data_IF_094171412130
#
_entry.id   IF_094171412130
#
_cell.length_a   1.000
_cell.length_b   1.000
_cell.length_c   1.000
_cell.angle_alpha   90.00
_cell.angle_beta   90.00
_cell.angle_gamma   90.00
#
_symmetry.space_group_name_H-M   'P 1'
#
loop_
_entity.id
_entity.type
_entity.pdbx_description
1 polymer ?
#
# COMPACT_ATOMS: atom_id res chain seq x y z
N UNK A 1 3.23 -6.29 4.61
CA UNK A 1 4.58 -5.79 3.91
C UNK A 1 5.53 -6.50 5.00
N UNK A 2 5.93 -6.03 6.68
CA UNK A 2 6.52 -6.67 6.87
C UNK A 2 7.01 -7.87 7.74
N UNK A 3 5.67 -9.01 7.37
CA UNK A 3 5.60 -10.68 7.45
C UNK A 3 6.03 -10.80 5.98
N UNK A 4 5.70 -9.92 4.76
CA UNK A 4 6.68 -10.47 3.21
C UNK A 4 8.00 -10.25 3.29
N UNK A 5 8.73 -9.24 3.72
CA UNK A 5 10.16 -9.00 3.82
C UNK A 5 10.33 -10.20 4.67
N UNK A 6 10.04 -10.36 5.67
CA UNK A 6 10.78 -11.59 6.83
C UNK A 6 10.84 -12.70 6.12
N UNK A 7 9.52 -13.29 5.25
CA UNK A 7 9.48 -14.69 4.70
C UNK A 7 11.27 -14.35 3.64
N UNK A 8 10.96 -13.49 2.95
CA UNK A 8 12.47 -13.61 1.90
C UNK A 8 13.31 -13.69 2.98
N UNK A 9 13.99 -13.03 3.83
CA UNK A 9 14.78 -12.47 4.59
C UNK A 9 15.60 -13.93 5.74
N UNK A 10 14.14 -14.81 6.35
CA UNK A 10 14.34 -16.12 6.90
C UNK A 10 14.35 -17.18 6.07
N UNK A 11 13.73 -17.05 4.72
CA UNK A 11 13.55 -18.07 3.65
C UNK A 11 15.20 -18.42 3.03
N UNK A 12 16.19 -17.48 3.28
CA UNK A 12 17.61 -17.47 2.54
C UNK A 12 18.13 -18.29 4.14
N UNK A 13 17.42 -17.86 4.86
CA UNK A 13 18.61 -18.95 6.18
C UNK A 13 18.10 -20.09 6.95
N UNK A 14 16.69 -20.73 5.91
CA UNK A 14 16.10 -22.05 6.33
C UNK A 14 15.93 -22.09 7.40
N UNK A 15 14.98 -20.67 8.17
CA UNK A 15 14.16 -20.41 9.46
C UNK A 15 13.04 -21.15 9.36
N UNK A 16 12.49 -20.60 10.56
CA UNK A 16 11.07 -21.42 10.96
C UNK A 16 10.10 -20.15 10.86
N UNK A 17 8.74 -20.60 11.26
CA UNK A 17 7.77 -19.27 10.89
C UNK A 17 8.01 -18.95 11.74
N UNK A 18 7.93 -19.06 13.16
CA UNK A 18 8.33 -18.41 14.76
C UNK A 18 9.41 -17.17 14.11
N UNK A 19 11.07 -17.42 13.35
CA UNK A 19 11.73 -16.34 13.08
C UNK A 19 11.06 -15.33 12.13
N UNK A 20 10.18 -16.14 11.06
CA UNK A 20 9.78 -14.44 10.62
C UNK A 20 8.64 -13.94 11.00
N UNK A 21 7.81 -14.39 12.24
CA UNK A 21 7.29 -13.31 12.69
C UNK A 21 8.19 -12.60 13.69
N UNK A 22 9.39 -13.10 14.49
CA UNK A 22 10.36 -12.42 14.81
C UNK A 22 10.64 -11.07 14.06
N UNK A 23 11.29 -11.82 12.93
CA UNK A 23 11.85 -10.28 11.95
C UNK A 23 11.48 -9.86 10.95
N UNK A 24 9.59 -10.33 11.12
CA UNK A 24 8.77 -9.24 10.90
C UNK A 24 8.34 -7.86 11.86
N UNK A 25 8.17 -8.30 13.37
CA UNK A 25 8.00 -7.58 14.40
C UNK A 25 9.54 -6.52 14.20
N UNK A 26 10.23 -6.57 14.33
CA UNK A 26 12.01 -6.30 14.23
C UNK A 26 11.92 -5.54 12.89
N UNK A 27 11.43 -5.78 11.68
CA UNK A 27 11.19 -4.92 10.57
C UNK A 27 10.05 -3.49 10.74
N UNK A 28 9.19 -3.63 12.26
CA UNK A 28 8.75 -2.08 11.49
C UNK A 28 9.56 -1.52 12.76
N UNK A 29 10.75 -1.77 13.54
CA UNK A 29 11.18 -0.66 14.70
C UNK A 29 12.19 0.48 13.38
N UNK A 30 12.87 0.19 12.16
CA UNK A 30 13.80 1.16 11.41
C UNK A 30 12.83 2.16 11.61
N UNK A 31 11.86 1.69 10.52
CA UNK A 31 10.63 2.59 9.67
C UNK A 31 10.37 3.87 10.74
N UNK A 32 9.61 3.56 12.06
CA UNK A 32 8.97 4.11 13.10
C UNK A 32 10.48 5.20 13.48
N UNK A 33 11.25 4.36 14.16
CA UNK A 33 12.77 4.91 14.55
C UNK A 33 13.21 6.54 13.51
N UNK A 34 13.50 5.66 12.05
CA UNK A 34 13.74 6.82 11.37
C UNK A 34 12.51 7.97 10.89
N UNK A 35 11.76 7.99 11.23
CA UNK A 35 10.37 8.49 10.55
C UNK A 35 10.18 9.43 12.08
N UNK A 36 10.61 9.04 13.49
CA UNK A 36 10.40 9.59 14.78
C UNK A 36 11.56 10.58 14.87
N UNK A 37 12.71 10.44 14.60
CA UNK A 37 14.04 12.06 14.22
C UNK A 37 13.70 12.05 12.97
N UNK A 38 13.01 11.97 12.17
CA UNK A 38 12.66 13.43 11.23
C UNK A 38 13.56 12.66 10.07
N UNK A 39 14.38 11.21 10.04
CA UNK A 39 15.78 11.47 8.74
C UNK A 39 14.74 10.92 7.79
N UNK A 40 14.76 11.25 6.44
CA UNK A 40 14.07 11.01 5.23
C UNK A 40 14.82 10.38 4.04
N UNK A 41 14.57 8.81 3.32
CA UNK A 41 15.59 8.46 2.62
C UNK A 41 15.72 10.13 1.17
N UNK A 42 16.54 10.47 1.08
CA UNK A 42 16.82 11.47 -0.31
C UNK A 42 16.36 10.78 -1.27
N UNK A 43 15.60 11.78 -2.28
CA UNK A 43 14.64 11.11 -3.67
C UNK A 43 15.49 10.39 -4.24
N UNK A 44 17.00 10.66 -4.53
CA UNK A 44 17.74 9.95 -4.91
C UNK A 44 18.21 7.92 -4.43
N UNK A 45 18.30 8.35 -3.09
CA UNK A 45 18.41 7.07 -2.38
C UNK A 45 17.06 5.54 -2.76
N UNK A 46 15.78 6.79 -3.08
CA UNK A 46 14.60 5.95 -2.89
C UNK A 46 14.73 5.33 -4.79
N UNK A 47 14.91 6.47 -5.36
CA UNK A 47 15.02 5.66 -7.19
C UNK A 47 16.03 4.94 -7.41
N UNK A 48 17.12 5.10 -6.34
CA UNK A 48 18.76 3.56 -7.06
C UNK A 48 17.73 2.55 -6.18
N UNK A 49 17.12 2.46 -4.83
CA UNK A 49 16.78 1.45 -4.75
C UNK A 49 15.61 0.92 -5.18
N UNK A 50 14.68 1.98 -5.74
CA UNK A 50 13.55 0.93 -6.39
C UNK A 50 14.03 0.57 -8.08
N UNK A 51 14.98 1.38 -8.52
CA UNK A 51 15.93 0.49 -9.66
C UNK A 51 16.44 -0.30 -9.19
N UNK A 52 17.36 -0.52 -8.16
CA UNK A 52 17.98 -1.79 -7.71
C UNK A 52 16.85 -3.25 -8.14
N UNK A 53 15.57 -2.69 -7.18
CA UNK A 53 14.35 -3.52 -7.38
C UNK A 53 13.81 -3.99 -8.98
N UNK A 54 13.30 -3.42 -9.82
CA UNK A 54 13.70 -3.65 -11.22
C UNK A 54 14.69 -3.77 -11.83
N UNK A 55 15.56 -4.17 -11.85
CA UNK A 55 17.04 -4.57 -12.53
C UNK A 55 16.96 -5.46 -11.88
N UNK A 56 17.08 -6.37 -10.23
CA UNK A 56 16.39 -7.35 -10.06
C UNK A 56 15.55 -8.74 -10.54
N UNK A 57 14.14 -7.68 -10.53
CA UNK A 57 13.07 -8.29 -11.16
C UNK A 57 13.54 -8.78 -12.79
N UNK A 58 14.27 -7.89 -13.23
CA UNK A 58 14.57 -8.10 -14.90
C UNK A 58 15.34 -9.34 -15.07
N UNK A 59 16.33 -9.37 -14.43
CA UNK A 59 17.73 -10.11 -14.32
C UNK A 59 16.58 -11.88 -13.67
N UNK A 60 16.21 -11.99 -12.84
CA UNK A 60 15.40 -13.05 -12.36
C UNK A 60 14.16 -13.22 -13.17
N UNK A 61 13.39 -12.77 -13.76
CA UNK A 61 12.63 -13.00 -15.34
C UNK A 61 13.76 -13.73 -16.34
N UNK A 62 14.72 -12.57 -16.92
CA UNK A 62 15.49 -13.43 -18.25
C UNK A 62 16.02 -14.45 -17.49
N UNK A 63 16.47 -14.77 -16.47
CA UNK A 63 17.29 -16.45 -15.96
C UNK A 63 16.42 -17.25 -15.65
N UNK A 64 15.39 -17.11 -15.69
CA UNK A 64 14.44 -18.03 -15.17
C UNK A 64 13.63 -18.57 -16.70
N UNK A 65 12.87 -17.25 -18.04
CA UNK A 65 12.63 -17.32 -18.61
C UNK A 65 13.12 -18.98 -19.56
N UNK A 66 14.08 -19.34 -20.00
CA UNK A 66 14.82 -20.25 -20.67
C UNK A 66 13.87 -22.01 -20.04
N UNK A 67 13.77 -22.03 -18.84
CA UNK A 67 12.88 -22.96 -18.17
C UNK A 67 11.50 -23.12 -18.38
N UNK A 68 11.04 -22.08 -18.70
CA UNK A 68 9.33 -21.55 -18.94
C UNK A 68 8.79 -22.68 -20.40
N UNK A 69 7.13 -23.36 -19.42
CA UNK A 69 7.00 -24.26 -20.39
C UNK A 69 5.54 -23.63 -20.39
N UNK A 70 5.48 -22.76 -22.24
CA UNK A 70 4.56 -22.22 -22.09
C UNK A 70 3.03 -23.33 -21.97
N UNK A 71 3.21 -24.65 -22.29
CA UNK A 71 1.89 -25.82 -21.70
C UNK A 71 1.34 -25.61 -20.65
N UNK A 72 1.80 -24.91 -19.31
CA UNK A 72 1.36 -24.40 -18.03
C UNK A 72 0.25 -23.59 -17.99
N UNK A 73 0.07 -22.62 -19.77
CA UNK A 73 -1.27 -21.59 -19.42
C UNK A 73 -2.49 -22.53 -19.63
N UNK A 74 -1.98 -23.54 -20.15
CA UNK A 74 -3.56 -24.64 -20.20
C UNK A 74 -3.82 -25.69 -18.81
N UNK A 75 -5.33 -25.02 -18.80
CA UNK A 75 -6.42 -24.34 -19.33
C UNK A 75 -6.13 -23.21 -19.12
N UNK A 76 -6.57 -22.17 -20.08
CA UNK A 76 -6.41 -20.82 -19.46
C UNK A 76 -7.19 -19.81 -18.77
N UNK A 77 -8.23 -20.84 -18.08
CA UNK A 77 -8.97 -20.07 -17.00
C UNK A 77 -9.60 -21.00 -16.34
N UNK A 78 -8.54 -22.54 -15.64
CA UNK A 78 -9.02 -23.12 -14.76
C UNK A 78 -10.14 -23.17 -13.64
N UNK A 79 -10.35 -22.12 -13.36
CA UNK A 79 -11.13 -21.76 -12.12
C UNK A 79 -12.53 -20.49 -12.86
N UNK A 80 -12.30 -20.74 -14.29
CA UNK A 80 -13.41 -19.32 -14.87
C UNK A 80 -13.23 -18.36 -14.59
N UNK A 81 -14.52 -17.18 -14.38
CA UNK A 81 -14.63 -15.77 -14.55
C UNK A 81 -14.24 -15.87 -13.06
N UNK A 82 -14.94 -16.35 -11.82
CA UNK A 82 -14.71 -16.08 -10.63
C UNK A 82 -13.50 -16.26 -10.17
N UNK A 83 -12.61 -16.74 -10.71
CA UNK A 83 -10.68 -16.80 -10.75
C UNK A 83 -10.37 -15.75 -10.77
N UNK A 84 -10.68 -15.28 -12.04
CA UNK A 84 -10.83 -13.96 -12.71
C UNK A 84 -10.97 -12.55 -11.85
N UNK A 85 -11.68 -12.89 -10.87
CA UNK A 85 -12.48 -11.71 -10.25
C UNK A 85 -11.43 -11.65 -8.54
N UNK A 86 -11.26 -13.21 -8.79
CA UNK A 86 -10.42 -13.43 -7.22
C UNK A 86 -9.45 -12.43 -7.26
N UNK A 87 -8.60 -13.03 -8.40
CA UNK A 87 -7.08 -12.78 -8.50
C UNK A 87 -6.87 -11.22 -9.05
N UNK A 88 -7.76 -10.27 -9.45
CA UNK A 88 -8.28 -9.05 -9.54
C UNK A 88 -8.61 -8.17 -8.65
N UNK A 89 -8.75 -8.97 -7.18
CA UNK A 89 -9.20 -8.73 -5.78
C UNK A 89 -7.89 -8.32 -5.28
N UNK A 90 -6.89 -9.16 -5.29
CA UNK A 90 -5.70 -9.29 -4.80
C UNK A 90 -4.94 -8.36 -5.17
N UNK A 91 -4.65 -8.18 -6.27
CA UNK A 91 -3.84 -7.80 -7.56
C UNK A 91 -3.99 -6.27 -7.13
N UNK A 92 -5.75 -5.40 -6.58
CA UNK A 92 -5.71 -4.28 -6.21
C UNK A 92 -5.02 -3.61 -5.23
N UNK A 93 -4.00 -4.83 -4.36
CA UNK A 93 -3.32 -4.35 -3.23
C UNK A 93 -1.90 -4.18 -3.61
N UNK A 94 -1.46 -5.40 -4.96
CA UNK A 94 0.04 -4.84 -5.60
C UNK A 94 0.05 -3.89 -5.96
N UNK A 95 -1.03 -2.82 -7.17
CA UNK A 95 -1.01 -1.56 -6.80
C UNK A 95 -1.79 -0.20 -6.42
N UNK A 96 -1.49 -0.96 -5.10
CA UNK A 96 -1.96 0.43 -4.08
C UNK A 96 -0.58 0.99 -3.75
N UNK A 97 -0.67 2.37 -3.14
CA UNK A 97 0.75 3.41 -3.13
C UNK A 97 0.23 4.65 -3.58
N UNK A 98 -0.71 4.79 -4.68
CA UNK A 98 -0.56 5.90 -5.31
C UNK A 98 -1.11 6.90 -4.66
N UNK A 99 -1.82 6.61 -3.81
CA UNK A 99 -2.67 7.49 -2.47
C UNK A 99 -1.52 8.24 -1.78
N UNK A 100 -0.15 7.63 -1.83
CA UNK A 100 0.97 8.31 -0.74
C UNK A 100 1.19 9.69 -1.80
N UNK A 101 1.20 9.66 -2.94
CA UNK A 101 1.87 10.41 -3.86
C UNK A 101 0.96 12.09 -3.62
N UNK A 102 -0.47 11.51 -3.54
CA UNK A 102 -1.44 12.64 -3.28
C UNK A 102 -1.39 13.45 -2.22
N UNK A 103 -0.70 13.11 -1.06
CA UNK A 103 -0.10 13.62 0.06
C UNK A 103 0.89 14.65 -0.22
N UNK A 104 1.92 13.92 -0.96
CA UNK A 104 2.76 14.91 -1.35
C UNK A 104 2.66 16.06 -2.48
N UNK A 105 1.48 15.89 -2.65
CA UNK A 105 1.14 16.77 -3.89
C UNK A 105 1.56 18.51 -3.88
N UNK A 106 1.67 19.03 -2.53
CA UNK A 106 2.40 20.64 -2.45
C UNK A 106 3.97 20.39 -2.10
N UNK A 107 4.75 19.29 -2.16
CA UNK A 107 6.12 19.00 -1.90
C UNK A 107 6.76 18.96 -3.89
N UNK A 108 5.79 19.47 -5.06
CA UNK A 108 6.15 19.54 -5.89
C UNK A 108 6.05 20.49 -6.61
N UNK A 109 7.01 21.01 -7.34
CA UNK A 109 6.97 22.08 -8.06
C UNK A 109 6.24 22.45 -9.00
N UNK A 110 5.81 21.53 -9.81
CA UNK A 110 4.52 21.18 -10.80
C UNK A 110 3.34 20.51 -10.89
N UNK A 111 3.14 20.35 -9.74
CA UNK A 111 2.20 18.85 -9.58
C UNK A 111 1.65 18.45 -10.67
N UNK A 112 0.86 19.19 -11.40
CA UNK A 112 -0.30 19.21 -12.29
C UNK A 112 0.10 18.53 -14.00
N UNK A 113 1.60 18.95 -13.97
CA UNK A 113 2.45 17.69 -15.03
C UNK A 113 3.20 16.39 -14.43
N UNK A 114 3.93 16.91 -13.24
CA UNK A 114 5.09 16.14 -12.86
C UNK A 114 3.97 14.60 -12.16
N UNK A 115 2.96 14.72 -11.39
CA UNK A 115 2.25 13.89 -11.06
C UNK A 115 1.84 12.64 -12.10
N UNK A 116 0.86 13.23 -13.12
CA UNK A 116 0.60 12.32 -13.98
C UNK A 116 1.92 11.44 -14.77
N UNK A 117 2.73 12.27 -15.53
CA UNK A 117 3.77 11.92 -16.02
C UNK A 117 4.54 10.86 -15.23
N UNK A 118 4.89 10.89 -13.91
CA UNK A 118 5.62 10.07 -12.90
C UNK A 118 4.57 8.68 -12.76
N UNK A 119 3.42 9.15 -12.46
CA UNK A 119 2.10 8.02 -12.42
C UNK A 119 2.53 7.22 -13.62
N UNK A 120 1.97 7.54 -15.11
CA UNK A 120 2.21 6.87 -16.19
C UNK A 120 3.36 5.98 -16.67
N UNK A 121 4.63 6.43 -16.19
CA UNK A 121 5.77 5.83 -16.43
C UNK A 121 6.14 5.13 -15.46
N UNK A 122 5.17 4.80 -14.06
CA UNK A 122 5.53 3.63 -13.06
C UNK A 122 4.49 2.95 -13.26
N UNK A 123 3.55 2.78 -13.99
CA UNK A 123 1.98 2.11 -14.83
C UNK A 123 3.02 1.18 -15.08
N UNK A 124 3.11 1.90 -16.15
CA UNK A 124 4.02 0.36 -17.63
C UNK A 124 5.42 -0.20 -16.65
N UNK A 125 6.01 0.65 -15.88
CA UNK A 125 7.54 -0.07 -15.39
C UNK A 125 7.10 -1.02 -14.23
N UNK A 126 5.85 -0.97 -13.63
CA UNK A 126 5.38 -1.60 -12.58
C UNK A 126 4.67 -2.66 -13.51
N UNK A 127 3.48 -2.09 -14.07
CA UNK A 127 2.57 -3.21 -15.17
C UNK A 127 3.17 -4.66 -16.01
N UNK A 128 4.52 -4.17 -16.82
CA UNK A 128 5.26 -5.26 -16.93
C UNK A 128 5.68 -5.93 -16.04
N UNK A 129 6.46 -5.51 -15.32
CA UNK A 129 7.46 -5.85 -13.92
C UNK A 129 6.51 -7.09 -13.76
N UNK A 130 5.10 -7.31 -13.23
CA UNK A 130 4.68 -8.03 -12.76
C UNK A 130 3.66 -8.94 -13.92
N UNK A 131 3.53 -8.43 -15.11
CA UNK A 131 3.24 -9.14 -16.35
C UNK A 131 3.91 -9.97 -16.45
N UNK A 132 5.25 -10.01 -16.64
CA UNK A 132 7.14 -10.63 -16.92
C UNK A 132 6.86 -11.98 -15.37
N UNK A 133 6.67 -11.31 -14.58
CA UNK A 133 6.92 -12.20 -13.22
C UNK A 133 5.66 -13.10 -13.35
N UNK A 134 4.64 -12.80 -13.17
CA UNK A 134 3.14 -13.80 -12.91
C UNK A 134 3.84 -14.59 -14.13
N UNK A 135 3.93 -14.46 -15.69
CA UNK A 135 4.53 -14.83 -16.71
C UNK A 135 5.60 -16.33 -16.50
N UNK A 136 6.64 -16.05 -15.73
CA UNK A 136 7.65 -16.66 -15.12
C UNK A 136 7.05 -17.79 -13.98
N UNK A 137 6.23 -16.91 -12.81
CA UNK A 137 5.88 -18.00 -11.92
C UNK A 137 5.07 -19.19 -12.63
N UNK A 138 3.99 -18.86 -13.54
CA UNK A 138 2.95 -20.01 -13.45
C UNK A 138 3.81 -20.69 -14.76
N UNK A 139 4.59 -20.45 -15.39
CA UNK A 139 5.31 -21.01 -16.69
C UNK A 139 6.30 -21.91 -16.38
N UNK A 140 7.31 -21.24 -14.85
CA UNK A 140 8.45 -22.18 -14.43
C UNK A 140 8.01 -22.69 -13.23
N UNK A 141 7.38 -22.65 -12.58
CA UNK A 141 7.04 -23.03 -11.43
C UNK A 141 5.24 -23.49 -10.98
N UNK A 142 4.73 -23.28 -11.78
CA UNK A 142 3.42 -23.78 -12.09
C UNK A 142 2.73 -23.85 -10.44
N UNK A 143 2.27 -25.17 -9.95
CA UNK A 143 1.74 -25.54 -8.94
C UNK A 143 2.73 -25.65 -7.72
N UNK A 144 4.26 -25.26 -8.16
CA UNK A 144 4.97 -25.19 -7.05
C UNK A 144 5.53 -24.33 -6.25
N UNK A 145 4.29 -23.16 -6.45
CA UNK A 145 5.18 -21.68 -6.18
C UNK A 145 4.73 -22.08 -4.21
N UNK A 146 5.49 -20.85 -3.75
CA UNK A 146 5.98 -21.18 -2.17
C UNK A 146 5.44 -20.15 -2.10
N UNK A 147 5.55 -19.58 -0.07
CA UNK A 147 4.94 -17.87 -0.29
C UNK A 147 6.46 -16.81 -0.55
N UNK A 148 7.32 -17.33 -1.32
CA UNK A 148 8.38 -16.70 -1.79
C UNK A 148 9.25 -16.92 -3.11
N UNK A 149 7.95 -16.32 -4.14
CA UNK A 149 7.71 -17.12 -5.27
C UNK A 149 9.27 -16.71 -6.02
N UNK A 150 9.90 -15.68 -5.46
CA UNK A 150 10.89 -14.79 -6.64
C UNK A 150 12.06 -15.39 -5.92
N UNK A 151 11.89 -16.29 -5.15
CA UNK A 151 13.12 -16.84 -4.54
C UNK A 151 13.17 -18.14 -4.76
N UNK A 152 11.90 -18.51 -5.67
CA UNK A 152 11.79 -20.25 -6.10
C UNK A 152 12.25 -20.13 -7.28
N UNK A 153 12.30 -18.72 -8.13
CA UNK A 153 12.75 -18.38 -9.41
C UNK A 153 13.80 -18.09 -9.84
N UNK A 154 14.86 -17.69 -8.97
CA UNK A 154 16.11 -17.64 -8.65
C UNK A 154 16.66 -18.75 -8.17
N UNK A 155 16.21 -19.66 -7.63
CA UNK A 155 16.61 -20.88 -7.45
C UNK A 155 16.73 -21.63 -9.00
N UNK A 156 15.66 -21.62 -9.56
CA UNK A 156 15.50 -22.32 -11.21
C UNK A 156 16.69 -21.71 -12.16
N UNK A 157 17.08 -19.94 -11.85
CA UNK A 157 17.41 -19.31 -13.02
C UNK A 157 19.17 -19.25 -12.33
N UNK A 158 19.40 -19.00 -11.13
CA UNK A 158 20.37 -18.20 -10.48
C UNK A 158 20.53 -18.53 -9.53
N UNK A 159 21.21 -19.94 -9.00
CA UNK A 159 21.30 -20.91 -7.95
C UNK A 159 22.17 -20.02 -6.68
N UNK A 160 22.03 -19.98 -5.73
CA UNK A 160 23.48 -19.64 -4.87
C UNK A 160 23.26 -18.32 -4.42
N UNK A 161 24.11 -17.37 -5.24
CA UNK A 161 24.07 -16.09 -4.88
C UNK A 161 23.05 -15.25 -5.39
N UNK A 162 21.88 -15.27 -6.35
CA UNK A 162 20.37 -15.10 -6.47
C UNK A 162 19.77 -15.18 -5.18
N UNK A 163 19.44 -16.22 -3.97
CA UNK A 163 18.79 -16.20 -3.36
C UNK A 163 19.29 -15.12 -1.76
N UNK A 164 21.08 -14.96 -1.82
CA UNK A 164 21.37 -13.77 -0.80
C UNK A 164 20.88 -12.20 -1.68
N UNK A 165 21.02 -11.87 -2.95
CA UNK A 165 20.21 -10.87 -4.03
C UNK A 165 18.87 -10.41 -3.39
N UNK A 166 18.00 -11.32 -3.77
CA UNK A 166 16.34 -11.29 -3.47
C UNK A 166 16.27 -11.49 -1.99
N UNK A 167 16.97 -11.80 -1.07
CA UNK A 167 16.80 -11.45 0.52
C UNK A 167 17.00 -10.15 0.48
N UNK A 168 18.37 -9.76 0.64
CA UNK A 168 18.62 -8.26 0.66
C UNK A 168 17.78 -7.41 -0.08
N UNK A 169 17.16 -7.75 -1.30
CA UNK A 169 16.89 -6.60 -1.59
C UNK A 169 15.78 -6.41 -1.54
N UNK A 170 14.80 -7.43 -0.91
CA UNK A 170 13.40 -7.97 -0.56
C UNK A 170 13.62 -7.00 1.39
N UNK A 171 14.16 -7.44 1.75
CA UNK A 171 14.63 -6.68 3.54
C UNK A 171 14.93 -4.94 3.24
N UNK A 172 15.92 -4.56 2.00
CA UNK A 172 16.00 -3.17 2.15
C UNK A 172 14.67 -2.66 1.28
N UNK A 173 14.48 -3.12 0.58
CA UNK A 173 12.61 -2.80 -0.17
C UNK A 173 11.87 -2.38 0.74
N UNK A 174 11.32 -3.76 1.18
CA UNK A 174 10.62 -3.50 2.82
C UNK A 174 10.57 -2.44 3.55
N UNK A 175 11.94 -2.09 4.13
CA UNK A 175 12.30 -1.02 4.74
C UNK A 175 11.74 0.11 4.33
N UNK A 176 12.20 0.38 3.27
CA UNK A 176 11.69 1.46 2.53
C UNK A 176 10.37 1.89 2.14
N UNK A 177 9.58 0.73 1.86
CA UNK A 177 8.27 0.73 1.72
C UNK A 177 7.36 0.85 2.95
N UNK A 178 7.73 0.41 4.29
CA UNK A 178 7.40 0.56 5.21
C UNK A 178 7.58 2.25 5.97
N UNK A 179 9.13 2.80 5.57
CA UNK A 179 9.40 4.24 6.14
C UNK A 179 8.28 5.26 5.63
N UNK A 180 7.96 4.77 4.38
CA UNK A 180 7.49 6.03 3.54
C UNK A 180 5.96 6.07 4.01
N UNK A 181 5.16 4.63 4.10
CA UNK A 181 3.84 4.19 4.32
C UNK A 181 3.50 4.68 5.78
N UNK A 182 4.86 4.76 6.97
CA UNK A 182 4.71 4.86 8.25
C UNK A 182 4.54 6.68 8.23
N UNK A 183 5.59 7.26 7.37
CA UNK A 183 5.65 8.86 7.61
C UNK A 183 4.28 9.20 6.85
N UNK A 184 3.98 8.57 5.85
CA UNK A 184 2.65 9.21 5.21
C UNK A 184 1.32 8.98 6.29
N UNK A 185 0.89 8.01 7.05
CA UNK A 185 0.26 7.93 7.63
C UNK A 185 0.12 8.73 9.06
N UNK A 186 1.63 8.88 9.37
CA UNK A 186 1.98 9.60 10.52
C UNK A 186 1.76 11.28 10.28
N UNK A 187 1.62 11.55 8.82
CA UNK A 187 0.97 13.10 8.43
C UNK A 187 -0.34 12.82 8.16
N UNK A 188 -0.96 11.89 7.50
CA UNK A 188 -2.25 12.13 7.14
C UNK A 188 -3.36 12.19 9.15
N UNK A 189 -2.67 11.45 9.87
CA UNK A 189 -3.10 11.44 11.28
C UNK A 189 -2.99 13.11 11.67
N UNK A 190 -1.87 13.80 11.63
CA UNK A 190 -1.89 14.91 12.18
C UNK A 190 -2.51 15.97 11.66
N UNK A 191 -2.69 15.90 9.62
CA UNK A 191 -3.49 16.56 9.33
C UNK A 191 -4.68 16.57 9.87
N UNK A 192 -5.60 15.30 10.15
CA UNK A 192 -7.10 15.38 10.63
C UNK A 192 -6.90 15.17 11.76
N UNK A 193 -5.95 15.41 12.77
CA UNK A 193 -6.10 16.25 14.00
C UNK A 193 -6.15 17.55 13.98
N UNK A 194 -5.53 17.98 13.00
CA UNK A 194 -5.40 19.90 12.44
C UNK A 194 -7.12 19.87 12.68
N UNK A 195 -7.64 19.31 11.52
CA UNK A 195 -8.75 20.00 10.63
C UNK A 195 -9.71 19.23 11.37
N UNK A 196 -9.67 18.59 12.98
CA UNK A 196 -10.22 18.30 13.63
C UNK A 196 -11.28 17.06 13.66
N UNK A 197 -10.87 15.91 12.39
CA UNK A 197 -11.30 14.84 12.55
C UNK A 197 -11.00 14.14 13.45
N UNK A 198 -9.99 14.22 14.02
CA UNK A 198 -8.97 13.26 15.05
C UNK A 198 -8.89 14.34 16.43
N UNK A 199 -8.77 13.62 17.39
CA UNK A 199 -7.76 14.37 18.58
C UNK A 199 -7.17 15.49 18.26
N UNK A 200 -7.47 16.69 18.98
CA UNK A 200 -6.47 17.77 18.78
C UNK A 200 -4.65 17.65 19.15
N UNK A 201 -5.09 16.40 19.88
CA UNK A 201 -3.13 16.34 20.56
C UNK A 201 -2.79 15.44 19.87
N UNK A 202 -3.34 14.63 18.48
CA UNK A 202 -3.03 14.11 17.16
C UNK A 202 -2.02 14.95 16.49
N UNK A 203 -2.56 16.35 16.31
CA UNK A 203 -2.25 17.10 15.41
C UNK A 203 -0.62 17.64 15.78
N UNK A 204 -0.38 18.18 16.74
CA UNK A 204 1.28 18.07 16.95
C UNK A 204 2.63 17.74 16.25
N UNK A 205 3.24 18.47 15.24
CA UNK A 205 3.80 18.51 14.65
C UNK A 205 3.62 18.44 13.19
N UNK A 206 1.57 18.94 12.86
CA UNK A 206 1.47 18.82 11.41
C UNK A 206 1.92 19.63 10.41
N UNK A 207 2.33 20.91 11.20
CA UNK A 207 3.07 21.99 10.21
C UNK A 207 4.23 21.50 9.63
N UNK A 208 4.51 22.29 8.01
CA UNK A 208 5.14 21.52 7.19
C UNK A 208 7.21 21.84 8.01
N UNK A 209 7.81 20.75 7.46
CA UNK A 209 8.94 20.17 7.94
C UNK A 209 8.66 19.74 9.58
N UNK A 210 7.72 19.49 9.85
CA UNK A 210 7.45 19.26 11.61
C UNK A 210 7.14 17.24 11.92
N UNK A 211 7.69 16.84 12.55
CA UNK A 211 7.27 15.51 12.90
C UNK A 211 6.78 15.01 13.81
N UNK A 212 5.21 14.21 13.27
CA UNK A 212 4.51 14.34 14.09
C UNK A 212 4.29 13.09 14.60
N UNK A 213 5.02 13.15 15.90
CA UNK A 213 5.48 12.10 16.95
C UNK A 213 4.50 11.55 17.48
N UNK A 214 3.22 12.42 17.90
CA UNK A 214 2.62 11.94 18.32
C UNK A 214 1.20 11.12 17.76
N UNK A 215 0.88 11.39 16.32
CA UNK A 215 0.12 10.54 15.55
C UNK A 215 1.00 9.53 14.75
N UNK A 216 2.88 9.45 14.74
CA UNK A 216 3.54 8.48 14.92
C UNK A 216 3.14 7.40 15.98
N UNK A 217 3.00 7.58 17.07
CA UNK A 217 2.68 6.90 18.01
C UNK A 217 1.68 5.89 18.23
N UNK A 218 0.47 7.08 17.47
CA UNK A 218 -0.82 5.68 16.91
C UNK A 218 -0.35 5.08 15.85
N UNK A 219 0.26 5.35 14.79
CA UNK A 219 0.48 4.51 13.58
C UNK A 219 1.34 3.33 14.22
N UNK A 220 2.46 3.67 15.04
CA UNK A 220 2.79 2.74 15.59
C UNK A 220 2.11 1.34 16.80
N UNK A 221 1.54 1.94 17.49
CA UNK A 221 0.36 1.00 18.18
C UNK A 221 -0.70 0.24 17.59
N UNK A 222 -1.23 0.64 15.67
CA UNK A 222 -1.83 0.08 15.09
C UNK A 222 -1.12 -0.53 14.18
N UNK A 223 -0.13 -0.61 14.06
CA UNK A 223 0.54 -1.56 13.19
C UNK A 223 1.11 -2.73 14.31
N UNK A 224 1.54 -2.43 15.45
CA UNK A 224 1.50 -3.79 15.94
C UNK A 224 0.40 -4.10 16.42
N UNK A 225 -0.22 -3.73 16.77
CA UNK A 225 -1.87 -4.60 16.90
C UNK A 225 -2.19 -4.93 15.79
N UNK A 226 -1.91 -4.66 14.50
CA UNK A 226 -2.39 -5.10 13.07
C UNK A 226 -1.76 -6.24 13.27
N UNK A 227 -0.07 -6.20 13.54
CA UNK A 227 0.43 -7.57 13.21
C UNK A 227 0.60 -8.45 13.79
N UNK A 228 0.40 -8.12 15.47
CA UNK A 228 -0.39 -8.94 16.63
C UNK A 228 -1.59 -10.40 16.15
N UNK A 229 -2.61 -9.35 15.35
CA UNK A 229 -3.64 -9.95 14.94
C UNK A 229 -3.46 -10.52 13.71
N UNK A 230 -2.52 -10.24 12.95
CA UNK A 230 -1.95 -11.39 11.84
C UNK A 230 -1.39 -12.38 12.35
N UNK A 231 -0.50 -12.33 13.31
CA UNK A 231 0.47 -13.46 13.58
C UNK A 231 -0.53 -14.47 14.63
N UNK A 232 -2.25 -14.12 15.84
CA UNK A 232 -2.76 -14.61 16.18
C UNK A 232 -3.71 -15.30 15.64
N UNK A 233 -3.41 -15.00 13.97
CA UNK A 233 -4.59 -15.88 13.22
C UNK A 233 -4.24 -16.94 12.46
N UNK A 234 -2.84 -16.81 12.74
CA UNK A 234 -1.62 -17.92 12.05
C UNK A 234 -1.09 -17.58 11.21
N UNK A 235 -0.75 -16.30 10.38
CA UNK A 235 -0.35 -15.89 9.83
C UNK A 235 -0.59 -15.29 8.55
N UNK A 236 -2.04 -16.35 8.01
CA UNK A 236 -2.33 -16.12 6.79
C UNK A 236 -2.95 -14.46 6.86
N UNK A 237 -2.46 -14.07 5.22
CA UNK A 237 -2.09 -12.40 4.71
C UNK A 237 -3.62 -12.57 4.18
N UNK A 238 -3.50 -13.42 3.37
CA UNK A 238 -5.32 -13.02 2.61
C UNK A 238 -6.11 -12.47 2.99
N UNK A 239 -6.89 -12.42 3.68
CA UNK A 239 -8.64 -11.99 4.57
C UNK A 239 -7.87 -10.49 4.77
N UNK A 240 -6.27 -10.50 5.38
CA UNK A 240 -6.06 -8.89 5.66
C UNK A 240 -5.78 -7.86 4.16
N UNK A 241 -5.46 -8.50 3.27
CA UNK A 241 -5.46 -8.37 1.85
C UNK A 241 -6.58 -7.88 1.62
N UNK A 242 -7.42 -8.83 1.44
CA UNK A 242 -8.89 -8.17 0.83
C UNK A 242 -9.55 -7.66 1.79
N UNK A 243 -9.57 -7.33 3.00
CA UNK A 243 -10.28 -5.92 3.91
C UNK A 243 -9.32 -4.69 3.67
N UNK A 244 -8.17 -4.70 3.32
CA UNK A 244 -7.43 -3.38 2.64
C UNK A 244 -7.73 -3.08 1.52
N UNK A 245 -7.73 -3.92 0.78
CA UNK A 245 -8.38 -4.02 -1.02
C UNK A 245 -9.92 -3.19 -0.43
N UNK A 246 -10.88 -3.75 0.07
CA UNK A 246 -12.18 -3.36 -0.26
C UNK A 246 -12.16 -1.70 0.29
N UNK A 247 -11.32 -1.50 1.26
CA UNK A 247 -11.22 -0.29 1.99
C UNK A 247 -10.13 1.46 0.86
N UNK A 248 -9.69 0.38 0.42
CA UNK A 248 -8.89 1.31 -0.92
C UNK A 248 -9.87 1.09 -2.49
N UNK A 249 -10.78 0.35 -2.51
CA UNK A 249 -11.58 0.10 -3.72
C UNK A 249 -12.61 1.27 -3.17
N UNK A 250 -13.12 1.32 -1.88
CA UNK A 250 -14.13 2.30 -1.75
C UNK A 250 -13.28 3.46 -1.97
N UNK A 251 -12.69 4.17 -1.42
CA UNK A 251 -12.16 5.43 -1.46
C UNK A 251 -11.61 5.87 -3.01
N UNK A 252 -11.04 4.91 -3.87
CA UNK A 252 -11.04 5.14 -5.36
C UNK A 252 -12.51 4.97 -5.85
N UNK A 253 -13.53 4.34 -5.71
CA UNK A 253 -15.09 4.64 -6.28
C UNK A 253 -15.26 6.11 -5.93
N UNK A 254 -14.98 6.68 -4.26
CA UNK A 254 -15.42 7.89 -4.13
C UNK A 254 -14.31 9.20 -5.01
N UNK A 255 -13.10 8.55 -5.30
CA UNK A 255 -12.73 9.76 -5.66
C UNK A 255 -12.82 9.70 -7.12
N UNK A 256 -13.02 8.40 -7.52
CA UNK A 256 -13.53 8.49 -8.93
C UNK A 256 -15.04 9.47 -9.50
N UNK A 257 -15.59 9.24 -8.52
CA UNK A 257 -16.94 9.53 -8.83
C UNK A 257 -17.08 11.37 -8.59
N UNK A 258 -16.08 11.70 -7.51
CA UNK A 258 -16.01 13.04 -7.30
C UNK A 258 -15.09 13.97 -8.70
N UNK A 259 -14.49 13.25 -9.33
CA UNK A 259 -13.95 13.33 -10.90
C UNK A 259 -15.02 13.48 -11.34
N UNK A 260 -15.85 12.83 -11.74
CA UNK A 260 -16.86 12.69 -12.48
C UNK A 260 -17.68 13.66 -12.27
N UNK A 261 -18.12 14.26 -11.39
CA UNK A 261 -18.81 15.41 -10.85
C UNK A 261 -18.29 16.95 -11.00
N UNK A 262 -16.57 17.01 -10.88
CA UNK A 262 -16.07 18.14 -10.33
C UNK A 262 -15.71 18.27 -11.97
N UNK A 263 -14.86 17.46 -13.05
CA UNK A 263 -14.60 17.82 -14.11
C UNK A 263 -15.60 18.47 -15.35
N UNK A 264 -14.79 18.95 -16.27
CA UNK A 264 -16.11 19.16 -17.44
C UNK A 264 -16.23 17.96 -17.97
N UNK A 265 -17.92 18.14 -18.38
CA UNK A 265 -18.41 16.98 -19.32
C UNK A 265 -17.73 16.71 -20.42
N UNK A 266 -17.31 15.61 -20.94
CA UNK A 266 -16.80 15.06 -22.40
C UNK A 266 -15.20 14.85 -22.40
N UNK A 267 -14.38 15.81 -21.68
CA UNK A 267 -12.44 16.05 -21.47
C UNK A 267 -12.12 14.41 -21.10
N UNK A 268 -11.02 14.97 -21.62
CA UNK A 268 -10.42 13.82 -21.55
C UNK A 268 -10.44 12.99 -19.92
N UNK A 269 -9.67 13.73 -19.06
CA UNK A 269 -9.82 13.80 -17.33
C UNK A 269 -11.37 13.03 -17.45
N UNK A 270 -12.25 13.78 -17.79
CA UNK A 270 -14.16 13.02 -17.10
C UNK A 270 -14.35 12.06 -17.70
N UNK A 271 -14.09 11.52 -18.88
CA UNK A 271 -14.06 9.65 -19.49
C UNK A 271 -12.92 8.81 -18.74
N UNK A 272 -11.61 9.54 -18.39
CA UNK A 272 -11.10 8.92 -17.22
C UNK A 272 -11.54 8.38 -16.18
N UNK A 273 -12.02 9.64 -15.68
CA UNK A 273 -12.74 9.14 -14.34
C UNK A 273 -14.07 8.72 -14.12
N UNK A 274 -14.94 8.36 -14.87
CA UNK A 274 -16.32 7.81 -15.33
C UNK A 274 -15.64 5.98 -15.71
N UNK A 275 -14.32 5.43 -16.70
CA UNK A 275 -14.32 4.64 -16.57
C UNK A 275 -13.14 3.64 -15.45
N UNK A 276 -12.99 4.60 -14.73
CA UNK A 276 -11.78 4.40 -13.09
C UNK A 276 -13.14 3.68 -12.16
N UNK A 277 -13.92 4.90 -12.37
CA UNK A 277 -15.30 4.76 -11.01
C UNK A 277 -16.12 3.70 -11.71
N UNK A 278 -16.38 2.95 -13.19
CA UNK A 278 -17.36 1.82 -13.48
C UNK A 278 -16.23 0.63 -13.10
N UNK A 279 -14.79 0.86 -13.05
CA UNK A 279 -13.86 -0.22 -12.58
C UNK A 279 -14.03 -0.63 -11.20
N UNK A 280 -13.63 0.27 -10.59
CA UNK A 280 -13.93 0.68 -8.93
C UNK A 280 -15.23 -0.12 -8.12
N UNK A 281 -16.22 0.52 -9.31
CA UNK A 281 -17.57 -0.10 -8.74
C UNK A 281 -17.64 -1.82 -8.79
N UNK A 282 -17.01 -1.76 -10.16
CA UNK A 282 -17.10 -3.42 -10.48
C UNK A 282 -16.20 -3.80 -9.41
N UNK A 283 -14.91 -3.74 -9.06
CA UNK A 283 -13.89 -4.56 -7.85
C UNK A 283 -14.76 -4.15 -6.99
N UNK A 284 -15.86 -3.60 -6.01
CA UNK A 284 -16.34 -3.25 -4.98
C UNK A 284 -17.00 -4.46 -5.41
N UNK A 285 -17.80 -4.82 -5.95
CA UNK A 285 -19.08 -5.72 -6.64
C UNK A 285 -18.06 -6.65 -6.28
N UNK A 286 -16.70 -7.32 -6.43
CA UNK A 286 -16.17 -8.74 -5.96
C UNK A 286 -15.40 -8.77 -4.82
N UNK A 287 -15.82 -7.47 -3.76
CA UNK A 287 -15.00 -7.65 -2.68
C UNK A 287 -15.63 -8.83 -1.64
N UNK A 288 -17.48 -8.26 -2.24
CA UNK A 288 -18.77 -9.35 -1.33
C UNK A 288 -18.51 -8.62 -0.11
N UNK A 289 -18.27 -9.49 1.45
CA UNK A 289 -18.32 -9.07 2.61
C UNK A 289 -17.73 -8.21 2.91
N UNK A 290 -16.23 -8.43 2.61
CA UNK A 290 -15.48 -7.15 3.38
C UNK A 290 -15.63 -6.23 2.89
N UNK A 291 -16.72 -5.33 2.10
CA UNK A 291 -16.86 -4.29 2.51
C UNK A 291 -18.18 -3.52 3.46
N UNK A 292 -18.46 -4.22 4.15
CA UNK A 292 -18.73 -4.33 5.24
C UNK A 292 -17.89 -3.62 6.36
N UNK A 293 -16.63 -3.43 6.51
CA UNK A 293 -15.56 -2.77 7.06
C UNK A 293 -15.52 -1.16 6.06
N UNK A 294 -15.14 -1.05 5.05
CA UNK A 294 -14.96 0.40 4.96
C UNK A 294 -16.71 1.22 5.13
N UNK A 295 -17.54 0.21 4.85
CA UNK A 295 -19.06 0.74 5.41
C UNK A 295 -19.04 1.01 6.43
N UNK A 296 -18.36 0.07 7.51
CA UNK A 296 -18.81 0.54 9.15
C UNK A 296 -17.96 1.89 9.35
N UNK A 297 -16.91 1.62 8.62
CA UNK A 297 -15.74 2.74 9.36
C UNK A 297 -16.23 4.54 8.42
N UNK A 298 -17.13 4.10 7.58
CA UNK A 298 -17.79 5.66 6.90
C UNK A 298 -19.14 5.85 7.90
N UNK A 299 -20.03 4.36 8.13
CA UNK A 299 -21.09 4.70 9.25
C UNK A 299 -20.69 5.67 10.52
N UNK A 300 -19.02 4.89 11.01
CA UNK A 300 -18.59 5.59 11.94
C UNK A 300 -18.11 7.33 12.40
N UNK A 301 -17.46 7.82 10.72
CA UNK A 301 -16.72 8.41 10.60
C UNK A 301 -18.47 9.40 10.30
N UNK A 302 -19.55 9.47 10.09
CA UNK A 302 -20.24 10.19 9.92
C UNK A 302 -21.64 10.43 11.14
N UNK A 303 -21.33 9.61 11.72
CA UNK A 303 -21.99 9.31 13.34
C UNK A 303 -20.96 10.32 13.85
N UNK A 304 -19.66 10.20 13.96
CA UNK A 304 -18.72 10.92 14.76
C UNK A 304 -18.92 12.52 14.44
N UNK A 305 -19.11 12.92 12.98
CA UNK A 305 -19.32 14.25 12.77
C UNK A 305 -20.39 14.24 13.02
N UNK A 306 -21.63 14.37 12.67
CA UNK A 306 -22.91 14.34 13.05
C UNK A 306 -23.44 15.23 14.49
N UNK A 307 -22.39 13.74 15.95
CA UNK A 307 -22.33 14.05 17.49
C UNK A 307 -21.81 15.14 17.25
N UNK A 308 -20.27 15.77 16.88
CA UNK A 308 -19.30 16.58 16.75
C UNK A 308 -20.02 18.14 16.74
N UNK A 309 -21.04 18.08 15.24
CA UNK A 309 -21.52 19.21 14.42
C UNK A 309 -23.44 19.75 16.01
N UNK A 310 -23.51 18.44 16.80
CA UNK A 310 -24.60 18.68 17.58
C UNK A 310 -24.05 19.37 18.44
N UNK A 311 -22.69 19.28 18.91
CA UNK A 311 -22.48 19.96 20.23
C UNK A 311 -22.11 21.55 20.31
N UNK A 312 -23.30 22.56 20.71
CA UNK A 312 -22.56 23.78 20.74
C UNK A 312 -21.69 23.93 21.38
N UNK A 313 -20.79 24.80 20.27
CA UNK A 313 -19.29 25.82 20.61
C UNK A 313 -19.83 26.40 22.51
N UNK A 314 -19.40 25.68 23.07
CA UNK A 314 -19.75 26.52 24.51
C UNK A 314 -18.34 27.32 24.84
N UNK A 315 -17.68 27.37 23.86
CA UNK A 315 -16.28 29.09 23.97
C UNK A 315 -16.49 30.25 23.44
N UNK A 316 -17.78 30.09 22.44
CA UNK A 316 -18.25 31.73 21.93
C UNK A 316 -18.80 32.65 22.96
N UNK A 317 -19.23 32.79 24.19
CA UNK A 317 -19.94 33.20 25.34
C UNK A 317 -19.22 34.24 26.14
N UNK A 318 -17.98 33.96 25.46
CA UNK A 318 -17.26 34.86 26.81
C UNK A 318 -16.46 36.00 25.38
N UNK A 319 -16.72 37.01 25.10
CA UNK A 319 -16.14 37.97 24.71
C UNK A 319 -16.86 39.45 24.11
N UNK A 320 -17.85 39.44 25.00
CA UNK A 320 -18.99 41.02 25.19
C UNK A 320 -18.53 41.56 26.29
N UNK A 321 -17.42 41.94 26.66
CA UNK A 321 -17.17 43.11 27.68
C UNK A 321 -17.47 44.67 27.13
N UNK A 322 -18.09 45.66 27.45
CA UNK A 322 -18.51 46.58 26.98
C UNK A 322 -17.02 47.39 26.97
N UNK A 323 -16.30 48.21 25.83
CA UNK A 323 -15.54 48.79 25.97
C UNK A 323 -15.95 50.01 26.31
N UNK A 324 -15.86 50.82 27.66
CA UNK A 324 -15.56 52.45 27.65
C UNK A 324 -14.47 52.97 27.60
#
# INVERSE_FOLDING_TARGET
MALVGAQYVVAMLGGSQLQVYVVGAVLLLPPLVTNAVGLRLSGPVQLALTGALVVLVILVVLASLPSSDPGALKPFLPHGWSGVGAAASLFVWAFAGWEAVTHLAGEFQDPRRTIPRATAIALVVVGLAYLSLQYVAVTVLGDSVSDVPLMDLVDVGLPGVGRVAVALVAGIVTLGVLGAYVGAFAKLGASLGRDGDLPRWVAAGAQPGGVPRRALLVVAMLSFAYFALVVATGGDLEPFVLIHTSCMVAVYALGSAAAVRLLERGSAGWWCGAVACALSLGLAALAGWHLLVPLGLALVAVLVGLLRRARPDAGARQGTGPRR
#
